data_IF_031846883040
#
_entry.id   IF_031846883040
#
_cell.length_a   1.000
_cell.length_b   1.000
_cell.length_c   1.000
_cell.angle_alpha   90.00
_cell.angle_beta   90.00
_cell.angle_gamma   90.00
#
_symmetry.space_group_name_H-M   'P 1'
#
loop_
_entity.id
_entity.type
_entity.pdbx_description
1 polymer ?
#
# COMPACT_ATOMS: atom_id res chain seq x y z
N UNK A 1 8.91 -10.37 9.67
CA UNK A 1 8.13 -9.48 9.96
C UNK A 1 6.77 -9.41 10.83
N UNK A 2 6.29 -10.66 10.91
CA UNK A 2 5.04 -10.80 12.29
C UNK A 2 5.69 -10.52 13.64
N UNK A 3 6.84 -11.18 13.90
CA UNK A 3 7.07 -10.83 15.63
C UNK A 3 7.63 -9.77 15.94
N UNK A 4 7.86 -8.75 14.75
CA UNK A 4 8.34 -7.68 15.18
C UNK A 4 7.26 -6.58 15.87
N UNK A 5 6.07 -6.72 15.73
CA UNK A 5 4.70 -6.45 16.23
C UNK A 5 4.41 -6.29 17.80
N UNK A 6 4.46 -5.50 18.61
CA UNK A 6 4.07 -5.03 19.27
C UNK A 6 3.24 -5.99 20.16
N UNK A 7 3.53 -7.10 21.11
CA UNK A 7 2.05 -7.70 21.87
C UNK A 7 1.02 -6.97 22.70
N UNK A 8 1.27 -5.33 23.33
CA UNK A 8 0.10 -4.98 23.39
C UNK A 8 0.07 -3.48 22.75
N UNK A 9 -0.79 -2.82 22.65
CA UNK A 9 -0.69 -1.35 22.19
C UNK A 9 -2.20 -0.50 22.78
N UNK A 10 -1.52 0.33 22.54
CA UNK A 10 -2.57 1.53 23.64
C UNK A 10 -4.00 1.97 23.08
N UNK A 11 -4.59 1.57 24.20
CA UNK A 11 -6.24 1.84 23.78
C UNK A 11 -6.49 2.92 22.37
N UNK A 12 -6.27 4.12 22.63
CA UNK A 12 -5.80 5.09 21.59
C UNK A 12 -5.40 4.98 20.15
N UNK A 13 -4.67 4.01 19.98
CA UNK A 13 -4.05 3.41 18.56
C UNK A 13 -5.08 2.58 18.27
N UNK A 14 -5.33 1.41 18.62
CA UNK A 14 -6.68 0.39 18.83
C UNK A 14 -7.63 1.54 18.26
N UNK A 15 -8.33 2.57 18.91
CA UNK A 15 -9.81 3.10 18.52
C UNK A 15 -9.73 3.70 17.42
N UNK A 16 -8.17 4.69 17.11
CA UNK A 16 -7.93 5.31 15.47
C UNK A 16 -7.89 4.23 14.20
N UNK A 17 -7.06 3.20 14.68
CA UNK A 17 -6.77 2.23 13.73
C UNK A 17 -7.89 1.73 13.37
N UNK A 18 -9.52 0.83 13.89
CA UNK A 18 -10.82 1.01 14.07
C UNK A 18 -11.33 1.76 13.02
N UNK A 19 -11.72 3.55 13.90
CA UNK A 19 -12.23 4.48 12.27
C UNK A 19 -11.14 4.59 11.59
N UNK A 20 -10.00 4.40 11.00
CA UNK A 20 -9.51 4.30 9.94
C UNK A 20 -10.03 3.09 9.60
N UNK A 21 -10.31 1.88 9.97
CA UNK A 21 -10.85 0.48 8.76
C UNK A 21 -12.01 1.07 8.18
N UNK A 22 -12.68 1.70 9.61
CA UNK A 22 -14.27 2.12 8.89
C UNK A 22 -14.05 3.06 7.67
N UNK A 23 -13.72 4.06 8.00
CA UNK A 23 -13.11 5.21 7.06
C UNK A 23 -12.67 4.59 5.51
N UNK A 24 -11.97 3.78 5.32
CA UNK A 24 -11.65 2.84 4.30
C UNK A 24 -12.66 1.98 3.41
N UNK A 25 -13.60 1.64 4.00
CA UNK A 25 -15.16 0.58 3.98
C UNK A 25 -15.64 2.10 3.32
N UNK A 26 -15.96 2.94 4.25
CA UNK A 26 -16.74 4.30 4.00
C UNK A 26 -16.44 4.77 1.94
N UNK A 27 -15.02 4.88 2.18
CA UNK A 27 -14.28 5.61 1.14
C UNK A 27 -14.58 4.61 -0.44
N UNK A 28 -14.20 3.16 0.01
CA UNK A 28 -14.62 2.34 -1.55
C UNK A 28 -15.98 2.42 -1.33
N UNK A 29 -17.05 2.57 -0.58
CA UNK A 29 -18.49 2.59 -0.85
C UNK A 29 -18.79 3.92 -1.45
N UNK A 30 -18.49 4.56 -1.06
CA UNK A 30 -18.74 5.83 -2.04
C UNK A 30 -18.10 6.34 -2.77
N UNK A 31 -17.10 5.95 -3.06
CA UNK A 31 -15.57 6.17 -4.42
C UNK A 31 -14.62 7.42 -4.18
N UNK A 32 -14.91 7.53 -2.95
CA UNK A 32 -14.05 8.32 -2.64
C UNK A 32 -12.63 8.18 -2.21
N UNK A 33 -12.09 8.36 -3.27
CA UNK A 33 -10.30 7.71 -2.94
C UNK A 33 -9.70 9.10 -2.22
N UNK A 34 -9.73 10.05 -2.17
CA UNK A 34 -9.63 10.98 -1.14
C UNK A 34 -9.70 10.30 0.14
N UNK A 35 -10.63 10.12 1.02
CA UNK A 35 -11.11 9.43 1.84
C UNK A 35 -10.03 8.05 2.28
N UNK A 36 -10.43 6.93 0.76
CA UNK A 36 -9.92 6.01 1.03
C UNK A 36 -8.31 5.94 1.06
N UNK A 37 -7.45 6.84 0.25
CA UNK A 37 -5.90 6.95 0.42
C UNK A 37 -5.83 7.56 2.08
N UNK A 38 -6.46 8.46 2.60
CA UNK A 38 -5.97 9.06 3.83
C UNK A 38 -5.91 7.68 4.95
N UNK A 39 -7.45 7.12 4.54
CA UNK A 39 -7.30 6.14 5.47
C UNK A 39 -6.38 4.94 5.79
N UNK A 40 -6.09 4.74 4.44
CA UNK A 40 -5.12 3.60 4.12
C UNK A 40 -3.84 3.73 5.16
N UNK A 41 -3.22 4.99 4.35
CA UNK A 41 -1.71 5.59 5.19
C UNK A 41 -1.58 6.26 6.44
N UNK A 42 -2.96 5.80 7.10
CA UNK A 42 -2.98 6.08 8.66
C UNK A 42 -3.18 5.30 9.61
N UNK A 43 -2.32 4.21 9.49
CA UNK A 43 -1.70 3.01 10.40
C UNK A 43 -0.74 3.40 11.45
N UNK A 44 -1.72 3.43 12.73
CA UNK A 44 -0.31 3.26 14.18
C UNK A 44 -0.05 2.66 14.67
N UNK A 45 -0.08 1.35 14.40
CA UNK A 45 0.34 -0.19 14.79
C UNK A 45 1.06 -0.93 14.34
N UNK A 46 0.36 -1.61 13.19
CA UNK A 46 1.50 -1.96 11.91
C UNK A 46 2.46 -1.64 11.31
N UNK A 47 2.29 -0.34 10.55
CA UNK A 47 3.44 0.20 9.47
C UNK A 47 4.34 0.80 10.45
N UNK A 48 4.11 1.46 11.53
CA UNK A 48 5.22 2.33 12.11
C UNK A 48 6.79 0.97 12.62
N UNK A 49 5.73 -0.14 12.74
CA UNK A 49 7.05 -0.82 13.76
C UNK A 49 7.31 -1.66 12.28
N UNK A 50 6.43 -1.68 10.98
CA UNK A 50 7.58 -2.23 9.97
C UNK A 50 8.24 -1.67 8.98
N UNK A 51 7.49 -0.54 8.43
CA UNK A 51 8.80 0.53 7.71
C UNK A 51 10.11 1.04 8.06
N UNK A 52 10.24 0.25 9.45
CA UNK A 52 11.87 1.08 9.24
C UNK A 52 12.77 -0.44 9.03
N UNK A 53 11.97 -1.60 9.12
CA UNK A 53 12.61 -2.81 8.38
C UNK A 53 12.57 -3.05 6.78
N UNK A 54 11.86 -2.22 6.14
CA UNK A 54 12.24 -2.36 5.01
C UNK A 54 13.05 -0.37 4.66
N UNK A 55 14.39 -0.56 3.88
CA UNK A 55 15.15 0.28 3.34
C UNK A 55 14.61 1.47 2.53
N UNK A 56 14.55 2.88 3.06
CA UNK A 56 14.18 3.87 2.35
C UNK A 56 12.54 3.73 2.04
N UNK A 57 11.64 3.11 2.68
CA UNK A 57 10.22 3.13 2.61
C UNK A 57 9.46 4.15 2.61
N UNK A 58 9.97 4.81 3.67
CA UNK A 58 9.28 6.33 4.61
C UNK A 58 9.83 7.51 3.20
N UNK A 59 10.85 6.70 2.26
CA UNK A 59 11.24 7.95 1.35
C UNK A 59 10.36 7.49 0.34
N UNK A 60 9.61 6.33 0.00
CA UNK A 60 8.82 5.80 -1.30
C UNK A 60 7.48 6.52 -0.80
N UNK A 61 7.22 6.13 0.70
CA UNK A 61 5.62 6.60 0.82
C UNK A 61 6.00 8.00 0.60
N UNK A 62 6.64 8.78 0.77
CA UNK A 62 7.00 10.61 0.87
C UNK A 62 6.61 10.66 -1.23
N UNK A 63 7.89 10.35 -1.65
CA UNK A 63 7.16 9.86 -3.22
C UNK A 63 6.46 9.82 -3.75
N UNK A 64 5.89 9.07 -3.56
CA UNK A 64 4.19 8.48 -4.09
C UNK A 64 3.42 9.54 -3.64
N UNK A 65 3.09 10.30 -3.15
CA UNK A 65 2.19 11.25 -2.53
C UNK A 65 2.58 12.39 -3.25
N UNK A 66 4.28 12.84 -3.00
CA UNK A 66 4.45 14.07 -4.10
C UNK A 66 4.04 13.79 -5.58
N UNK A 67 4.34 12.74 -5.75
CA UNK A 67 3.38 12.14 -7.05
C UNK A 67 2.03 12.37 -7.84
N UNK A 68 1.51 12.21 -6.64
CA UNK A 68 0.18 12.57 -6.38
C UNK A 68 -1.03 11.38 -6.35
N UNK A 69 -0.21 10.52 -5.49
CA UNK A 69 -0.86 9.12 -5.13
C UNK A 69 -2.09 9.53 -3.76
N UNK A 70 -3.02 8.85 -4.21
CA UNK A 70 -4.26 9.76 -2.77
C UNK A 70 -3.69 9.12 -1.46
N UNK A 71 -2.81 7.73 -1.43
CA UNK A 71 -2.13 7.39 -0.58
C UNK A 71 -1.36 6.46 -0.16
N UNK A 72 -0.51 6.15 0.34
CA UNK A 72 0.48 4.89 0.42
C UNK A 72 0.67 3.98 1.49
N UNK A 73 1.11 2.64 1.42
CA UNK A 73 1.17 1.94 2.95
C UNK A 73 2.01 0.55 2.08
N UNK A 74 2.15 0.16 3.25
CA UNK A 74 2.99 -1.20 2.98
C UNK A 74 2.00 -2.61 2.55
N UNK A 75 2.07 -3.26 1.71
CA UNK A 75 1.53 -3.92 1.05
C UNK A 75 1.31 -5.51 2.21
N UNK A 76 0.74 -5.89 2.69
CA UNK A 76 1.12 -7.07 3.45
C UNK A 76 1.50 -7.06 4.47
N UNK A 77 2.39 -8.00 4.49
CA UNK A 77 3.89 -7.83 5.38
C UNK A 77 4.90 -6.95 5.03
N UNK A 78 4.59 -6.78 3.80
CA UNK A 78 5.82 -6.19 3.36
C UNK A 78 7.08 -7.43 2.27
N UNK A 79 7.72 -6.73 1.53
CA UNK A 79 8.71 -5.38 1.40
C UNK A 79 7.89 -4.25 0.57
N UNK A 80 7.03 -5.20 -0.32
CA UNK A 80 6.05 -4.51 -1.47
C UNK A 80 5.51 -3.50 -0.45
N UNK A 81 5.48 -2.03 -1.31
CA UNK A 81 4.63 -0.50 -1.14
C UNK A 81 3.28 -0.97 -2.42
N UNK A 82 2.03 -0.20 -1.58
CA UNK A 82 1.09 -0.10 -2.19
C UNK A 82 0.97 1.14 -2.55
N UNK A 83 0.36 2.19 -3.54
CA UNK A 83 -0.37 3.52 -3.57
C UNK A 83 -1.89 3.33 -4.60
N UNK A 84 -2.82 3.86 -3.98
CA UNK A 84 -3.94 4.27 -4.79
C UNK A 84 -3.94 5.52 -5.72
N UNK A 85 -4.58 5.34 -6.64
CA UNK A 85 -4.61 6.17 -7.75
C UNK A 85 -5.84 6.24 -8.66
N UNK A 86 -6.09 7.26 -9.69
CA UNK A 86 -7.42 7.03 -10.11
C UNK A 86 -7.22 7.01 -11.93
N UNK A 87 -5.81 6.94 -12.25
CA UNK A 87 -5.49 7.48 -13.75
C UNK A 87 -3.92 6.41 -13.80
N UNK A 88 -4.17 5.48 -14.68
CA UNK A 88 -3.32 4.64 -15.18
C UNK A 88 -1.75 5.37 -15.45
N UNK A 89 -2.05 6.36 -16.22
CA UNK A 89 -0.66 7.19 -16.57
C UNK A 89 -0.27 8.25 -15.35
N UNK A 90 -0.82 8.84 -14.44
CA UNK A 90 -0.56 9.07 -13.15
C UNK A 90 0.23 7.70 -12.32
N UNK A 91 -0.27 6.63 -12.38
CA UNK A 91 0.23 5.54 -11.74
C UNK A 91 1.43 5.47 -12.18
N UNK A 92 1.94 4.83 -13.22
CA UNK A 92 3.26 4.91 -13.75
C UNK A 92 4.12 6.06 -13.44
N UNK A 93 3.80 7.18 -13.51
CA UNK A 93 4.38 8.32 -12.88
C UNK A 93 4.99 7.78 -11.13
N UNK A 94 3.73 7.88 -10.60
CA UNK A 94 3.95 7.36 -8.84
C UNK A 94 4.34 5.62 -9.18
N UNK A 95 4.90 5.16 -9.43
CA UNK A 95 5.24 3.96 -9.77
C UNK A 95 7.01 3.71 -9.54
N UNK A 96 7.22 4.85 -11.28
CA UNK A 96 8.42 5.16 -11.37
C UNK A 96 9.36 6.05 -10.10
N UNK A 97 8.31 7.35 -9.33
CA UNK A 97 9.21 7.95 -8.47
C UNK A 97 9.58 6.84 -7.14
N UNK A 98 8.58 5.91 -7.18
CA UNK A 98 8.59 4.90 -5.73
C UNK A 98 9.99 4.13 -6.25
N UNK A 99 10.14 3.57 -7.57
CA UNK A 99 11.38 2.79 -7.64
C UNK A 99 12.66 3.45 -7.59
N UNK A 100 12.37 4.60 -7.85
CA UNK A 100 13.40 5.98 -7.67
C UNK A 100 13.77 5.88 -5.91
N UNK A 101 12.66 5.93 -5.49
CA UNK A 101 12.89 6.36 -3.88
C UNK A 101 13.89 5.18 -3.53
N UNK A 102 13.26 3.67 -3.77
CA UNK A 102 13.53 2.57 -3.06
C UNK A 102 15.52 2.40 -3.56
N UNK A 103 15.18 3.03 -4.84
CA UNK A 103 16.80 2.79 -5.32
C UNK A 103 18.04 3.69 -4.41
N UNK A 104 17.81 5.04 -4.84
CA UNK A 104 18.18 6.13 -4.01
C UNK A 104 18.43 5.99 -2.66
N UNK A 105 17.39 5.84 -1.41
CA UNK A 105 17.16 5.74 -0.42
C UNK A 105 17.11 4.31 0.58
N UNK A 106 16.98 3.50 -0.03
CA UNK A 106 17.35 2.00 0.30
C UNK A 106 18.37 1.39 -0.26
N UNK A 107 18.39 1.75 -1.51
CA UNK A 107 19.85 0.51 -2.31
C UNK A 107 19.29 -0.37 -2.93
N UNK A 108 17.89 -0.26 -3.08
CA UNK A 108 16.52 -1.61 -3.76
C UNK A 108 16.62 -1.61 -5.25
N UNK A 109 16.86 -2.83 -5.57
CA UNK A 109 16.41 -2.65 -7.18
C UNK A 109 14.63 -3.16 -7.01
N UNK A 110 13.68 -2.58 -7.54
CA UNK A 110 12.62 -2.65 -7.58
C UNK A 110 11.43 -1.98 -8.89
N UNK A 111 11.04 -3.07 -8.90
CA UNK A 111 9.56 -2.64 -10.00
C UNK A 111 8.38 -1.99 -9.41
N UNK A 112 7.61 -1.41 -10.37
CA UNK A 112 6.27 -1.05 -10.52
C UNK A 112 5.28 -1.50 -11.42
N UNK A 113 4.04 -2.53 -11.08
CA UNK A 113 3.09 -2.61 -12.02
C UNK A 113 1.68 -1.68 -11.53
N UNK A 114 1.09 -1.29 -12.34
CA UNK A 114 -0.05 -0.24 -12.57
C UNK A 114 -1.30 -1.47 -12.46
N UNK A 115 -2.14 -1.87 -11.57
CA UNK A 115 -3.66 -2.46 -11.78
C UNK A 115 -4.54 -1.98 -11.32
N UNK A 116 -5.48 -2.84 -12.34
CA UNK A 116 -7.23 -2.29 -11.33
C UNK A 116 -7.49 -3.45 -10.70
N UNK A 117 -8.10 -3.60 -9.88
CA UNK A 117 -8.92 -5.02 -8.67
C UNK A 117 -9.91 -5.97 -9.79
N UNK A 118 -8.98 -7.01 -9.60
CA UNK A 118 -9.19 -8.14 -10.23
C UNK A 118 -10.79 -8.73 -9.69
N UNK A 119 -11.81 -8.47 -10.36
CA UNK A 119 -12.96 -9.02 -10.06
C UNK A 119 -13.51 -9.81 -9.91
N UNK A 120 -12.95 -11.12 -10.93
CA UNK A 120 -12.66 -12.08 -10.64
C UNK A 120 -12.33 -13.58 -10.13
N UNK A 121 -10.87 -12.79 -9.72
CA UNK A 121 -10.77 -13.87 -8.80
C UNK A 121 -9.58 -15.20 -9.58
N UNK A 122 -9.86 -16.29 -8.61
CA UNK A 122 -9.57 -17.20 -8.99
C UNK A 122 -10.47 -17.80 -9.91
N UNK A 123 -9.28 -18.51 -11.45
CA UNK A 123 -10.47 -19.08 -12.53
C UNK A 123 -9.37 -19.97 -13.39
N UNK A 124 -9.93 -20.79 -13.95
CA UNK A 124 -9.25 -21.78 -14.62
C UNK A 124 -8.61 -21.28 -15.77
N UNK A 125 -7.41 -21.20 -16.36
CA UNK A 125 -6.56 -20.64 -17.13
C UNK A 125 -6.30 -21.64 -17.73
N UNK A 126 -7.29 -22.41 -18.41
CA UNK A 126 -7.28 -23.54 -19.79
C UNK A 126 -6.93 -24.98 -18.98
N UNK A 127 -7.89 -26.03 -19.01
CA UNK A 127 -7.45 -27.49 -19.07
C UNK A 127 -6.04 -27.47 -19.98
N UNK A 128 -5.12 -28.14 -19.43
CA UNK A 128 -4.08 -28.85 -20.71
C UNK A 128 -4.63 -30.07 -20.86
N UNK A 129 -5.63 -29.89 -21.97
CA UNK A 129 -5.92 -31.22 -21.82
C UNK A 129 -4.62 -32.58 -22.74
N UNK A 130 -4.62 -33.15 -22.02
CA UNK A 130 -3.21 -34.30 -21.97
C UNK A 130 -3.46 -35.28 -22.66
N UNK A 131 -3.53 -35.36 -24.11
CA UNK A 131 -3.46 -36.29 -25.37
C UNK A 131 -3.18 -37.36 -24.79
#
# INVERSE_FOLDING_TARGET
MRAALPLEIEMSHHVWNCSQAGALVAGVLQGDLLMLGKALSSDKIVEPTRAPLIPGMDAVKKAAIEAGAFGCTISGAGPTAVAITDDEQKGHLIGQQMVQAFQKEGNLNAAANVKQLDRLGARLISSVLSN
#
